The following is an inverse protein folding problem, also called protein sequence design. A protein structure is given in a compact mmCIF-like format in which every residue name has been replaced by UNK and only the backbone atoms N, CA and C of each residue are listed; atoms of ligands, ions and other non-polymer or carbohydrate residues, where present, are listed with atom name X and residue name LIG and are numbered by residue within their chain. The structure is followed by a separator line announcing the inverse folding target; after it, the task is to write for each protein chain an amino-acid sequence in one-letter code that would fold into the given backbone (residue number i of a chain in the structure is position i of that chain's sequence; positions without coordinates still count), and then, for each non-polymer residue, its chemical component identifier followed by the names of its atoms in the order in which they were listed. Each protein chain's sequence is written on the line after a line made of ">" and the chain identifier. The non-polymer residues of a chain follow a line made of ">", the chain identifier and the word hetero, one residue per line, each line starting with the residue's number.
data_IF_619334061420
#
_entry.id   IF_619334061420
#
_cell.length_a   1.000
_cell.length_b   1.000
_cell.length_c   1.000
_cell.angle_alpha   90.00
_cell.angle_beta   90.00
_cell.angle_gamma   90.00
#
_symmetry.space_group_name_H-M   'P 1'
#
loop_
_entity.id
_entity.type
_entity.pdbx_description
1 polymer ?
#
# COMPACT_ATOMS: atom_id res chain seq x y z
N UNK A 1 26.94 -26.39 30.62
CA UNK A 1 25.13 -25.90 30.40
C UNK A 1 24.86 -24.39 30.46
N UNK A 2 24.43 -23.62 29.58
CA UNK A 2 24.17 -22.48 29.34
C UNK A 2 23.02 -22.95 29.42
N UNK A 3 21.94 -22.31 30.31
CA UNK A 3 20.65 -22.12 30.16
C UNK A 3 19.90 -21.04 28.88
N UNK A 4 19.77 -20.84 28.17
CA UNK A 4 18.89 -20.56 27.39
C UNK A 4 18.20 -19.83 27.95
N UNK A 5 18.12 -18.27 28.35
CA UNK A 5 16.67 -17.37 28.60
C UNK A 5 15.69 -17.81 27.84
N UNK A 6 14.69 -18.18 28.03
CA UNK A 6 13.49 -17.93 27.00
C UNK A 6 13.07 -16.64 27.42
N UNK A 7 13.18 -15.93 26.47
CA UNK A 7 12.27 -13.89 26.66
C UNK A 7 11.16 -14.45 26.88
N UNK A 8 10.51 -14.35 27.42
CA UNK A 8 8.90 -14.95 28.00
C UNK A 8 8.69 -13.33 26.80
N UNK A 9 8.39 -13.77 25.09
CA UNK A 9 6.94 -12.55 24.78
C UNK A 9 5.97 -12.19 25.78
N UNK A 10 6.42 -11.09 26.31
CA UNK A 10 5.48 -10.13 26.87
C UNK A 10 4.30 -9.41 25.64
N UNK A 11 3.04 -10.08 26.36
CA UNK A 11 1.89 -9.63 25.28
C UNK A 11 1.64 -8.54 25.88
N UNK A 12 2.00 -7.67 24.77
CA UNK A 12 1.18 -6.03 24.60
C UNK A 12 -0.19 -5.58 24.68
N UNK A 13 -0.53 -5.53 25.71
CA UNK A 13 -1.93 -4.68 25.89
C UNK A 13 -2.02 -3.45 26.00
N UNK A 14 -2.97 -3.23 24.60
CA UNK A 14 -3.28 -1.98 24.50
C UNK A 14 -4.76 -1.45 24.85
N UNK A 15 -5.08 -0.10 24.71
CA UNK A 15 -6.23 1.04 24.75
C UNK A 15 -5.96 1.64 23.79
N UNK A 16 -7.10 1.36 22.80
CA UNK A 16 -7.26 2.62 21.80
C UNK A 16 -8.24 4.29 22.15
N UNK A 17 -7.28 4.53 21.43
CA UNK A 17 -8.14 6.18 21.76
C UNK A 17 -7.98 7.02 20.24
N UNK A 18 -9.93 7.67 20.78
CA UNK A 18 -9.98 7.93 19.32
C UNK A 18 -10.70 9.69 19.24
N UNK A 19 -10.26 10.90 19.09
CA UNK A 19 -11.22 11.77 18.95
C UNK A 19 -12.26 12.12 17.81
N UNK A 20 -13.41 11.99 18.17
CA UNK A 20 -14.28 12.73 17.24
C UNK A 20 -14.84 14.28 17.47
N UNK A 21 -14.51 14.72 16.09
CA UNK A 21 -14.24 16.41 16.33
C UNK A 21 -16.24 16.80 15.81
N UNK A 22 -16.52 15.84 15.06
CA UNK A 22 -18.34 16.72 14.51
C UNK A 22 -19.10 15.84 14.82
N UNK A 23 -20.67 15.65 15.04
CA UNK A 23 -21.38 14.52 14.88
C UNK A 23 -21.51 14.16 13.66
N UNK A 24 -21.40 13.01 13.36
CA UNK A 24 -21.29 12.41 12.25
C UNK A 24 -20.29 11.88 12.05
N UNK A 25 -18.66 12.04 12.10
CA UNK A 25 -17.58 11.59 11.81
C UNK A 25 -17.70 10.04 12.17
N UNK A 26 -16.32 9.75 11.12
CA UNK A 26 -16.25 8.39 11.13
C UNK A 26 -15.37 7.91 12.69
N UNK A 27 -15.51 7.88 13.49
CA UNK A 27 -13.78 8.43 14.36
C UNK A 27 -14.40 6.42 15.04
N UNK A 28 -15.40 6.26 15.23
CA UNK A 28 -15.56 4.69 15.35
C UNK A 28 -14.84 3.55 14.35
N UNK A 29 -15.27 4.16 13.33
CA UNK A 29 -15.07 2.94 11.88
C UNK A 29 -13.56 3.46 12.28
N UNK A 30 -12.91 4.65 12.17
CA UNK A 30 -11.37 4.66 12.30
C UNK A 30 -10.53 3.58 13.71
N UNK A 31 -11.15 3.77 14.57
CA UNK A 31 -10.76 3.26 15.65
C UNK A 31 -11.49 1.70 15.23
N UNK A 32 -12.10 1.64 14.54
CA UNK A 32 -12.33 0.01 14.20
C UNK A 32 -11.27 -0.49 13.52
N UNK A 33 -10.74 0.14 12.10
CA UNK A 33 -9.76 -0.03 11.39
C UNK A 33 -8.45 0.17 12.40
N UNK A 34 -8.44 0.92 13.39
CA UNK A 34 -6.70 0.78 13.92
C UNK A 34 -6.70 -0.17 15.54
N UNK A 35 -8.26 -0.80 15.48
CA UNK A 35 -8.10 -2.20 15.46
C UNK A 35 -7.60 -3.55 15.06
N UNK A 36 -7.80 -3.80 14.16
CA UNK A 36 -7.45 -4.27 12.68
C UNK A 36 -5.45 -4.17 12.67
N UNK A 37 -5.60 -2.70 12.85
CA UNK A 37 -4.11 -2.66 12.50
C UNK A 37 -2.95 -2.89 13.61
N UNK A 38 -4.10 -2.44 14.69
CA UNK A 38 -3.00 -3.26 16.36
C UNK A 38 -3.15 -5.15 16.27
N UNK A 39 -3.70 -5.63 15.88
CA UNK A 39 -3.89 -6.99 15.97
C UNK A 39 -2.95 -7.60 14.84
N UNK A 40 -3.02 -6.84 13.46
CA UNK A 40 -1.45 -6.85 12.35
C UNK A 40 -0.64 -7.03 12.98
N UNK A 41 -0.19 -6.31 14.19
CA UNK A 41 1.01 -5.79 14.58
C UNK A 41 1.32 -7.09 15.80
N UNK A 42 0.44 -7.78 16.10
CA UNK A 42 0.26 -8.45 17.44
C UNK A 42 0.50 -7.69 18.60
N UNK A 43 -0.19 -6.87 18.92
CA UNK A 43 -0.99 -6.37 20.23
C UNK A 43 -2.33 -6.92 20.75
N UNK A 44 -2.86 -7.03 21.79
CA UNK A 44 -3.96 -7.21 22.21
C UNK A 44 -4.77 -6.21 22.64
N UNK A 45 -5.72 -5.87 22.25
CA UNK A 45 -6.70 -4.91 22.76
C UNK A 45 -7.59 -5.10 23.85
N UNK A 46 -7.45 -4.22 24.77
CA UNK A 46 -7.72 -4.31 26.38
C UNK A 46 -8.98 -3.52 26.33
N UNK A 47 -9.46 -2.56 25.50
CA UNK A 47 -10.21 -1.38 26.22
C UNK A 47 -10.37 -0.49 24.92
N UNK A 48 -11.07 0.53 24.99
CA UNK A 48 -11.16 1.59 23.69
C UNK A 48 -11.76 2.44 24.03
N UNK A 49 -11.74 3.93 23.88
CA UNK A 49 -11.81 5.27 24.46
C UNK A 49 -11.88 6.31 23.46
N UNK A 50 -13.29 6.79 23.22
CA UNK A 50 -13.56 7.90 21.97
C UNK A 50 -14.19 8.92 22.60
N UNK A 51 -13.38 9.83 22.53
CA UNK A 51 -13.66 11.49 22.95
C UNK A 51 -14.65 12.17 21.78
N UNK A 52 -15.74 12.89 22.72
CA UNK A 52 -16.50 13.38 21.38
C UNK A 52 -15.32 15.44 21.63
N UNK A 53 -15.07 16.14 20.97
CA UNK A 53 -14.72 17.24 21.21
C UNK A 53 -15.10 18.42 19.68
N UNK A 54 -14.70 19.35 19.32
CA UNK A 54 -15.21 20.32 18.67
C UNK A 54 -13.37 20.24 17.94
N UNK A 55 -12.08 20.51 18.50
CA UNK A 55 -10.88 20.57 18.16
C UNK A 55 -9.96 19.44 18.79
N UNK A 56 -9.11 18.35 18.48
CA UNK A 56 -8.33 17.93 18.69
C UNK A 56 -7.79 18.64 19.86
N UNK A 57 -6.97 18.43 20.84
CA UNK A 57 -6.64 19.11 22.44
C UNK A 57 -4.92 19.10 21.90
N UNK A 58 -4.06 20.26 21.60
CA UNK A 58 -3.04 20.58 21.23
C UNK A 58 -1.83 19.73 21.97
N UNK A 59 -1.76 19.84 22.95
CA UNK A 59 -0.99 19.25 24.75
C UNK A 59 -1.28 17.47 24.83
N UNK A 60 -2.35 17.20 24.76
CA UNK A 60 -2.65 15.68 24.61
C UNK A 60 -3.56 15.20 24.32
N UNK A 61 -3.76 15.34 22.84
CA UNK A 61 -4.41 14.96 22.28
C UNK A 61 -6.26 14.91 23.01
N UNK A 62 -5.98 14.22 23.53
CA UNK A 62 -7.64 14.12 24.56
C UNK A 62 -7.27 15.10 25.56
N UNK A 63 -9.07 15.94 26.34
CA UNK A 63 -9.01 16.69 27.43
C UNK A 63 -8.25 15.83 28.69
N UNK A 64 -7.77 17.01 29.58
CA UNK A 64 -7.24 16.41 30.57
C UNK A 64 -8.30 15.56 31.91
N UNK A 65 -9.71 15.61 32.19
CA UNK A 65 -10.25 14.96 32.07
C UNK A 65 -10.70 13.66 31.66
N UNK A 66 -10.05 13.34 30.60
CA UNK A 66 -10.82 12.20 30.26
C UNK A 66 -9.17 11.57 29.73
N UNK A 67 -7.87 12.13 30.03
CA UNK A 67 -6.69 11.87 30.54
C UNK A 67 -6.68 11.01 31.63
N UNK A 68 -7.20 11.79 32.64
CA UNK A 68 -7.18 10.51 34.26
C UNK A 68 -8.23 10.02 34.05
N UNK A 69 -9.44 9.64 33.69
CA UNK A 69 -10.13 8.57 32.98
C UNK A 69 -9.59 7.57 32.73
N UNK A 70 -8.36 7.71 31.88
CA UNK A 70 -7.67 7.00 30.85
C UNK A 70 -7.11 6.13 31.30
N UNK A 71 -5.63 6.92 32.66
CA UNK A 71 -4.79 6.63 33.43
C UNK A 71 -5.51 5.20 34.39
N UNK A 72 -6.87 5.48 35.22
CA UNK A 72 -7.25 4.39 35.68
C UNK A 72 -7.68 3.40 35.15
N UNK A 73 -8.07 3.34 34.33
CA UNK A 73 -8.62 2.68 32.91
C UNK A 73 -7.10 1.95 32.40
N UNK A 74 -5.86 2.05 32.37
CA UNK A 74 -4.71 1.29 32.39
C UNK A 74 -4.50 0.48 33.30
N UNK A 75 -4.92 1.06 34.53
CA UNK A 75 -4.52 0.45 35.84
C UNK A 75 -5.32 -0.69 35.72
N UNK A 76 -6.28 -0.72 35.74
CA UNK A 76 -7.63 -1.74 35.81
C UNK A 76 -7.68 -2.86 34.92
N UNK A 77 -7.69 -2.35 33.99
CA UNK A 77 -7.66 -3.18 32.83
C UNK A 77 -5.98 -4.31 32.08
N UNK A 78 -4.91 -3.26 33.57
CA UNK A 78 -3.26 -3.79 33.15
C UNK A 78 -2.55 -3.70 32.07
N UNK A 79 -3.19 -2.89 31.24
CA UNK A 79 -2.86 -2.34 29.41
C UNK A 79 -1.01 -1.72 29.96
N UNK A 80 -0.19 -2.61 28.84
CA UNK A 80 0.94 -1.80 29.07
C UNK A 80 1.39 -0.75 27.83
N UNK A 81 -0.01 -0.34 27.43
CA UNK A 81 0.33 0.87 26.75
C UNK A 81 -1.12 1.33 25.88
N UNK A 82 -1.10 2.39 25.20
CA UNK A 82 -2.11 3.12 24.46
C UNK A 82 -1.26 3.15 22.88
N UNK A 83 -2.68 3.06 22.22
CA UNK A 83 -2.68 3.57 20.65
C UNK A 83 -3.47 4.49 19.98
N UNK A 84 -3.51 6.13 20.18
CA UNK A 84 -4.05 7.22 19.52
C UNK A 84 -4.07 6.56 17.83
N UNK A 85 -5.76 7.20 17.62
CA UNK A 85 -5.73 6.62 16.44
C UNK A 85 -5.77 8.02 15.16
N UNK A 86 -4.74 8.87 15.87
CA UNK A 86 -3.97 10.47 14.74
C UNK A 86 -2.86 10.44 14.93
N UNK A 87 -2.15 10.73 14.27
CA UNK A 87 -0.95 10.95 14.49
C UNK A 87 -0.02 12.18 15.42
N UNK A 88 0.42 11.82 16.15
CA UNK A 88 0.74 12.58 17.62
C UNK A 88 1.87 13.76 17.32
N UNK A 89 1.79 14.85 17.55
CA UNK A 89 2.89 15.60 17.75
C UNK A 89 3.74 15.16 18.51
N UNK A 90 5.24 15.41 19.06
CA UNK A 90 5.72 15.48 19.90
C UNK A 90 5.50 15.32 21.18
N UNK A 91 5.19 16.66 21.44
CA UNK A 91 4.44 16.97 22.50
C UNK A 91 3.46 16.84 22.73
N UNK A 92 2.57 16.06 22.26
CA UNK A 92 0.77 15.23 22.78
C UNK A 92 1.84 13.93 23.31
N UNK A 93 2.50 13.22 22.24
CA UNK A 93 2.97 12.07 22.82
C UNK A 93 3.49 11.97 24.60
N UNK A 94 4.96 13.00 24.12
CA UNK A 94 5.57 13.53 25.50
C UNK A 94 4.65 13.49 26.94
N UNK A 95 3.67 14.52 26.61
CA UNK A 95 2.64 14.92 27.56
C UNK A 95 1.67 13.80 27.89
N UNK A 96 1.37 13.04 27.15
CA UNK A 96 0.82 11.68 27.40
C UNK A 96 1.16 10.22 28.20
N UNK A 97 3.06 10.01 27.95
CA UNK A 97 3.98 9.68 28.52
C UNK A 97 3.81 9.87 29.91
N UNK A 98 3.98 11.39 30.53
CA UNK A 98 4.43 11.83 31.56
C UNK A 98 3.20 11.70 32.34
N UNK A 99 1.76 11.36 32.05
CA UNK A 99 0.86 11.87 32.09
C UNK A 99 0.29 10.57 32.74
N UNK A 100 0.56 9.26 31.94
CA UNK A 100 -0.86 8.28 32.26
C UNK A 100 0.69 7.21 32.83
N UNK A 101 2.13 7.41 32.57
CA UNK A 101 3.35 6.49 33.09
C UNK A 101 3.24 4.81 32.42
N UNK A 102 2.89 5.16 31.39
CA UNK A 102 2.46 4.20 30.43
C UNK A 102 3.23 4.37 28.69
N UNK A 103 3.63 3.24 28.06
CA UNK A 103 4.08 3.55 26.78
C UNK A 103 2.83 4.15 25.72
N UNK A 104 3.04 4.82 24.91
CA UNK A 104 2.22 6.06 24.11
C UNK A 104 2.56 5.97 22.85
N UNK A 105 1.36 4.71 21.77
CA UNK A 105 1.78 4.52 20.51
C UNK A 105 0.65 5.97 19.79
N UNK A 106 0.96 6.02 18.38
CA UNK A 106 -0.33 6.16 17.51
C UNK A 106 -0.10 5.66 16.11
N UNK A 107 -1.22 5.66 15.45
CA UNK A 107 -1.56 4.97 14.28
C UNK A 107 -0.27 5.15 13.07
N UNK A 108 0.63 6.23 13.57
CA UNK A 108 2.10 5.89 12.12
C UNK A 108 2.96 4.91 12.60
N UNK A 109 3.00 4.78 14.14
CA UNK A 109 4.50 3.69 14.96
C UNK A 109 3.45 2.26 14.52
N UNK A 110 2.51 2.12 14.46
CA UNK A 110 1.63 1.22 14.50
C UNK A 110 2.04 0.42 12.66
N UNK A 111 1.42 1.45 11.93
CA UNK A 111 1.92 1.05 10.58
C UNK A 111 2.96 0.50 9.81
N UNK A 112 4.17 1.61 11.07
CA UNK A 112 5.55 1.22 10.43
C UNK A 112 5.73 0.28 10.99
N UNK A 113 5.42 -0.93 12.10
CA UNK A 113 5.58 -1.81 13.08
C UNK A 113 4.98 -2.94 11.88
N UNK A 114 4.22 -2.59 11.42
CA UNK A 114 3.24 -3.62 10.78
C UNK A 114 4.38 -3.93 9.02
N UNK A 115 5.06 -2.87 8.45
CA UNK A 115 5.88 -2.29 7.53
C UNK A 115 7.25 -3.18 7.47
N UNK A 116 7.84 -2.85 9.25
CA UNK A 116 8.83 -3.61 9.33
C UNK A 116 9.15 -5.20 9.67
N UNK A 117 7.49 -5.24 9.92
CA UNK A 117 8.03 -7.32 9.59
C UNK A 117 7.14 -7.49 8.50
N UNK A 118 6.86 -6.64 7.72
CA UNK A 118 6.63 -7.75 6.06
C UNK A 118 7.34 -7.08 5.06
N UNK A 119 8.26 -6.57 5.28
CA UNK A 119 9.61 -6.05 4.38
C UNK A 119 10.34 -6.73 4.20
N UNK A 120 10.16 -7.80 3.07
CA UNK A 120 11.16 -8.83 2.43
C UNK A 120 11.64 -7.96 1.40
N UNK A 121 12.10 -7.74 0.85
CA UNK A 121 12.90 -7.07 -0.24
C UNK A 121 13.93 -6.29 0.02
N UNK A 122 15.17 -5.74 -0.21
CA UNK A 122 16.43 -4.85 -0.19
C UNK A 122 15.59 -3.81 0.28
N UNK A 123 14.57 -3.09 -0.96
CA UNK A 123 14.37 -2.31 -0.93
C UNK A 123 13.55 -1.86 0.14
N UNK A 124 12.22 -2.06 0.06
CA UNK A 124 11.21 -2.58 1.12
C UNK A 124 12.10 -2.17 2.73
N UNK A 125 13.05 -3.02 2.86
CA UNK A 125 13.64 -2.63 4.19
C UNK A 125 14.30 -1.21 4.29
N UNK A 126 14.83 -0.90 3.40
CA UNK A 126 15.26 0.33 3.10
C UNK A 126 14.70 1.48 3.24
N UNK A 127 12.86 1.27 2.99
CA UNK A 127 12.22 2.40 2.37
C UNK A 127 11.38 2.23 4.21
N UNK A 128 11.19 0.58 4.80
CA UNK A 128 10.54 1.47 6.16
C UNK A 128 11.49 1.47 7.21
N UNK A 129 12.97 1.49 7.40
CA UNK A 129 14.17 2.21 7.86
C UNK A 129 14.39 3.20 7.87
N UNK A 130 14.12 4.00 6.62
CA UNK A 130 14.14 5.38 6.24
C UNK A 130 12.59 5.96 7.03
N UNK A 131 11.33 5.20 6.81
CA UNK A 131 10.65 6.39 7.48
C UNK A 131 10.62 5.87 8.71
N UNK A 132 10.99 4.91 9.55
CA UNK A 132 10.88 4.77 10.98
C UNK A 132 12.25 6.08 11.58
N UNK A 133 13.28 5.78 10.43
CA UNK A 133 14.28 7.01 11.62
C UNK A 133 13.40 8.36 11.30
N UNK A 134 13.09 8.71 10.47
CA UNK A 134 12.57 9.73 10.16
C UNK A 134 11.53 10.14 10.86
N UNK A 135 10.56 9.23 11.41
CA UNK A 135 9.88 9.34 12.57
C UNK A 135 10.22 9.58 13.45
N UNK A 136 11.19 8.89 14.01
CA UNK A 136 11.90 8.91 15.75
C UNK A 136 12.79 10.67 15.24
N UNK A 137 13.46 10.79 14.45
CA UNK A 137 14.12 12.48 14.41
C UNK A 137 12.70 13.91 14.47
N UNK A 138 11.73 13.75 13.83
CA UNK A 138 10.87 14.67 14.33
C UNK A 138 10.49 14.43 16.14
N UNK A 139 9.96 12.90 16.46
CA UNK A 139 9.79 13.17 18.06
C UNK A 139 11.60 13.09 18.91
N UNK A 140 12.79 13.34 18.45
CA UNK A 140 13.83 13.83 18.97
C UNK A 140 13.73 15.67 19.37
N UNK A 141 13.08 16.36 18.39
CA UNK A 141 13.36 17.76 18.31
C UNK A 141 12.58 18.56 19.29
N UNK A 142 11.96 17.89 19.94
CA UNK A 142 11.03 17.98 21.41
C UNK A 142 11.56 17.92 22.53
N UNK A 143 12.64 17.28 22.73
CA UNK A 143 13.70 16.92 24.23
C UNK A 143 14.29 18.07 24.50
N UNK A 144 14.85 18.68 23.44
CA UNK A 144 16.06 19.66 23.59
C UNK A 144 15.50 20.77 24.52
N UNK A 145 13.93 21.16 24.44
CA UNK A 145 13.24 22.78 25.03
C UNK A 145 12.95 22.31 26.62
N UNK A 146 12.63 21.56 27.04
CA UNK A 146 12.35 20.42 27.92
C UNK A 146 13.96 20.81 29.35
N UNK A 147 15.02 20.34 28.57
CA UNK A 147 16.02 19.99 29.51
C UNK A 147 16.95 21.21 29.63
N UNK A 148 16.56 22.40 28.51
CA UNK A 148 17.15 23.90 28.37
C UNK A 148 16.71 24.83 29.58
N UNK A 149 15.23 24.14 30.32
CA UNK A 149 14.85 24.86 31.36
C UNK A 149 15.66 24.40 32.82
N UNK A 150 16.09 23.59 32.87
CA UNK A 150 16.65 23.23 34.18
C UNK A 150 18.11 23.07 34.05
N UNK A 151 18.98 24.26 33.21
CA UNK A 151 20.24 24.77 33.50
C UNK A 151 20.45 25.96 33.10
N UNK A 152 20.16 26.83 34.35
CA UNK A 152 19.98 28.58 34.19
C UNK A 152 21.38 29.05 34.20
N UNK A 153 21.66 29.36 32.79
CA UNK A 153 23.27 29.96 32.83
C UNK A 153 23.32 29.84 31.31
N UNK A 154 23.95 31.33 31.01
CA UNK A 154 24.19 31.53 29.51
C UNK A 154 25.47 31.08 29.04
N UNK A 155 25.21 29.59 27.98
CA UNK A 155 26.69 29.23 27.80
C UNK A 155 26.85 27.49 28.27
N UNK A 156 26.11 26.78 29.12
CA UNK A 156 26.33 25.73 29.59
C UNK A 156 25.30 24.63 29.12
N UNK A 157 25.60 23.90 27.65
CA UNK A 157 24.90 22.99 27.11
C UNK A 157 25.02 21.82 27.90
N UNK A 158 24.00 20.99 29.13
CA UNK A 158 24.22 20.16 29.56
C UNK A 158 24.96 18.75 29.25
N UNK A 159 25.03 17.59 29.44
CA UNK A 159 25.56 16.49 29.04
C UNK A 159 24.17 15.65 28.48
N UNK A 160 22.96 16.06 28.66
CA UNK A 160 22.20 14.97 27.99
C UNK A 160 21.34 16.29 26.28
N UNK A 161 22.04 17.36 26.49
CA UNK A 161 21.56 18.16 25.03
C UNK A 161 22.94 17.72 24.34
N UNK A 162 24.29 17.17 24.66
CA UNK A 162 25.59 16.71 23.96
C UNK A 162 25.23 15.69 23.30
N UNK A 163 24.21 14.31 24.13
CA UNK A 163 23.80 13.69 23.95
C UNK A 163 22.40 13.44 22.68
N UNK A 164 21.93 14.13 22.68
CA UNK A 164 20.79 14.41 21.95
C UNK A 164 21.42 14.83 20.72
N UNK A 165 22.16 15.86 20.64
CA UNK A 165 22.76 16.17 19.45
C UNK A 165 23.36 15.35 18.58
N UNK A 166 24.20 14.26 19.30
CA UNK A 166 24.97 13.54 18.54
C UNK A 166 24.38 12.49 18.42
N UNK A 167 22.40 11.75 18.93
CA UNK A 167 21.84 10.80 18.29
C UNK A 167 21.34 11.54 17.17
N UNK A 168 20.62 12.57 17.21
CA UNK A 168 20.01 13.05 15.98
C UNK A 168 21.25 13.25 14.50
N UNK A 169 22.37 13.35 15.08
CA UNK A 169 23.14 13.84 14.13
C UNK A 169 23.41 12.37 13.46
N UNK A 170 23.80 11.30 14.26
CA UNK A 170 23.61 9.71 13.81
C UNK A 170 22.45 9.44 12.98
N UNK A 171 21.32 9.67 13.52
CA UNK A 171 19.91 9.46 12.59
C UNK A 171 20.39 9.94 11.35
N UNK A 172 20.53 11.84 11.10
CA UNK A 172 20.29 12.10 10.21
C UNK A 172 21.65 11.59 8.94
N UNK A 173 22.99 11.30 9.44
CA UNK A 173 23.85 10.59 8.66
C UNK A 173 23.68 9.27 7.86
N UNK A 174 22.74 8.49 8.84
CA UNK A 174 22.18 7.35 8.40
C UNK A 174 20.60 7.46 7.79
N UNK A 175 20.25 8.44 7.85
CA UNK A 175 19.09 8.71 6.34
C UNK A 175 19.60 9.52 4.92
N UNK A 176 21.02 9.83 5.11
CA UNK A 176 21.39 10.30 3.96
C UNK A 176 22.12 9.03 3.77
N UNK A 177 22.47 8.24 4.25
CA UNK A 177 23.38 6.94 3.73
C UNK A 177 22.10 6.19 2.79
N UNK A 178 20.71 5.92 3.94
CA UNK A 178 19.96 5.43 3.23
C UNK A 178 19.45 5.92 1.98
N UNK A 179 19.04 7.25 1.65
CA UNK A 179 18.74 7.94 0.20
C UNK A 179 19.62 7.70 -0.50
N UNK A 180 20.93 7.41 -0.66
CA UNK A 180 21.92 7.30 -1.62
C UNK A 180 21.55 5.75 -2.00
N UNK A 181 21.74 4.94 -0.82
CA UNK A 181 21.43 3.37 -1.46
C UNK A 181 20.08 3.45 -1.98
N UNK A 182 18.76 4.15 -1.85
CA UNK A 182 17.75 4.34 -2.45
C UNK A 182 17.61 4.58 -3.86
N UNK A 183 18.50 5.69 -4.40
CA UNK A 183 18.76 6.20 -5.30
C UNK A 183 19.41 4.71 -6.26
N UNK A 184 20.23 4.34 -5.90
CA UNK A 184 20.69 3.03 -6.60
C UNK A 184 19.83 2.38 -6.93
N UNK A 185 18.89 1.69 -6.13
CA UNK A 185 18.18 0.78 -6.75
C UNK A 185 17.21 0.93 -7.42
N UNK A 186 16.84 3.02 -7.49
CA UNK A 186 15.96 3.52 -8.46
C UNK A 186 16.16 3.34 -9.75
N UNK A 187 17.60 3.74 -10.09
CA UNK A 187 18.46 3.58 -11.09
C UNK A 187 18.45 2.18 -11.85
N UNK A 188 18.32 0.97 -11.31
CA UNK A 188 18.33 -0.16 -11.60
C UNK A 188 16.99 -0.84 -12.12
N UNK A 189 16.19 -0.45 -11.34
CA UNK A 189 14.86 0.10 -12.06
C UNK A 189 14.17 0.68 -13.25
N UNK A 190 14.77 1.65 -13.26
CA UNK A 190 14.76 2.12 -14.09
C UNK A 190 15.27 1.61 -15.60
N UNK A 191 16.44 1.08 -15.52
CA UNK A 191 17.30 0.27 -16.25
C UNK A 191 16.14 -1.14 -16.69
N UNK A 192 15.13 -1.47 -16.27
CA UNK A 192 14.64 -2.39 -16.41
C UNK A 192 13.38 -2.40 -17.01
N UNK A 193 12.47 -0.92 -16.60
CA UNK A 193 11.38 -0.10 -17.17
C UNK A 193 12.04 -0.10 -18.58
N UNK A 194 13.07 0.18 -18.29
CA UNK A 194 13.33 1.02 -20.43
C UNK A 194 13.53 -0.32 -21.08
N UNK A 195 14.06 -1.62 -20.35
CA UNK A 195 13.83 -3.31 -21.36
C UNK A 195 12.59 -3.69 -21.45
N UNK A 196 11.36 -3.54 -20.34
CA UNK A 196 9.82 -3.57 -20.27
C UNK A 196 9.28 -2.58 -21.60
N UNK A 197 9.32 -1.57 -21.46
CA UNK A 197 8.94 -0.75 -22.70
C UNK A 197 9.73 -0.94 -24.18
N UNK A 198 10.76 -1.61 -23.78
CA UNK A 198 11.52 -2.18 -25.64
C UNK A 198 10.95 -3.22 -25.76
N UNK A 199 10.26 -4.17 -24.82
CA UNK A 199 9.53 -5.58 -25.28
C UNK A 199 8.07 -5.43 -25.40
N UNK A 200 7.64 -3.90 -25.52
CA UNK A 200 5.80 -3.60 -25.68
C UNK A 200 5.42 -4.30 -24.78
N UNK A 201 5.63 -5.15 -23.85
CA UNK A 201 4.54 -5.72 -22.59
C UNK A 201 4.11 -4.78 -22.01
N UNK A 202 2.14 -4.64 -21.96
CA UNK A 202 1.27 -4.04 -21.28
C UNK A 202 1.48 -4.54 -19.50
N UNK A 203 1.33 -3.37 -19.15
CA UNK A 203 1.26 -3.50 -17.45
C UNK A 203 -0.11 -2.94 -17.32
N UNK A 204 -0.63 -3.80 -16.20
CA UNK A 204 -2.44 -3.50 -15.49
C UNK A 204 -1.08 -3.57 -13.91
N UNK A 205 -1.88 -2.74 -13.14
CA UNK A 205 -1.57 -2.04 -11.74
C UNK A 205 -2.67 -2.71 -11.45
N UNK A 206 -2.51 -3.40 -10.15
CA UNK A 206 -4.09 -3.80 -8.38
C UNK A 206 -3.74 -3.21 -7.85
N UNK A 207 -4.49 -1.86 -7.77
CA UNK A 207 -4.79 -1.04 -6.51
C UNK A 207 -5.68 -1.01 -5.72
N UNK A 208 -5.90 -0.71 -4.60
CA UNK A 208 -7.09 -0.68 -3.67
C UNK A 208 -6.71 -0.39 -2.44
N UNK A 209 -8.37 -0.53 -1.41
CA UNK A 209 -7.70 -0.33 -0.26
C UNK A 209 -7.43 -1.45 0.11
N UNK A 210 -6.49 -1.33 1.69
CA UNK A 210 -5.77 -2.77 2.80
C UNK A 210 -7.14 -3.76 2.35
N UNK A 211 -6.83 -4.92 2.23
CA UNK A 211 -8.06 -6.30 2.70
C UNK A 211 -8.69 -5.98 2.04
N UNK A 212 -9.04 -5.32 0.66
CA UNK A 212 -9.53 -5.57 -0.25
C UNK A 212 -9.72 -6.66 -1.50
N UNK A 213 -8.74 -7.39 -0.98
CA UNK A 213 -8.38 -9.09 -2.13
C UNK A 213 -7.78 -8.75 -2.95
N UNK A 214 -6.59 -7.90 -2.94
CA UNK A 214 -5.35 -7.60 -4.44
C UNK A 214 -5.04 -8.88 -4.44
N UNK A 215 -3.88 -9.28 -3.38
CA UNK A 215 -3.27 -10.62 -3.29
C UNK A 215 -4.12 -11.62 -3.49
N UNK A 216 -5.34 -11.99 -3.42
CA UNK A 216 -6.25 -13.04 -3.82
C UNK A 216 -6.41 -12.86 -5.11
N UNK A 217 -6.52 -11.98 -5.71
CA UNK A 217 -7.08 -11.36 -6.85
C UNK A 217 -6.04 -12.01 -7.99
N UNK A 218 -4.67 -11.53 -7.39
CA UNK A 218 -3.25 -11.70 -8.22
C UNK A 218 -3.27 -13.25 -8.60
N UNK A 219 -2.88 -14.10 -7.19
CA UNK A 219 -2.95 -15.25 -7.11
C UNK A 219 -4.32 -16.19 -8.34
N UNK A 220 -5.40 -16.34 -7.63
CA UNK A 220 -6.39 -16.45 -8.80
C UNK A 220 -5.94 -16.34 -9.91
N UNK A 221 -5.18 -15.28 -10.63
CA UNK A 221 -5.27 -14.91 -11.82
C UNK A 221 -4.15 -15.49 -12.40
N UNK A 222 -3.12 -15.74 -11.62
CA UNK A 222 -1.64 -16.26 -11.99
C UNK A 222 -1.50 -17.65 -11.81
N UNK A 223 -1.85 -18.25 -10.73
CA UNK A 223 -1.84 -18.77 -9.75
C UNK A 223 0.07 -18.90 -9.24
N UNK A 224 0.28 -17.94 -8.71
CA UNK A 224 1.30 -17.13 -8.01
C UNK A 224 2.02 -17.34 -7.05
N UNK A 225 0.94 -17.95 -6.17
CA UNK A 225 1.48 -18.26 -4.88
C UNK A 225 1.46 -17.56 -3.96
N UNK A 226 1.38 -16.01 -4.21
CA UNK A 226 1.80 -15.00 -3.16
C UNK A 226 0.68 -14.76 -1.61
N UNK A 227 1.34 -14.43 -0.91
CA UNK A 227 1.06 -15.07 0.71
C UNK A 227 -0.50 -14.19 0.46
N UNK A 228 -1.24 -14.98 0.91
CA UNK A 228 -2.88 -14.34 1.65
C UNK A 228 -2.89 -14.49 2.62
N UNK A 229 -2.86 -13.38 3.31
CA UNK A 229 -3.39 -13.56 5.05
C UNK A 229 -4.64 -11.92 4.90
N UNK A 230 -5.73 -12.94 5.58
CA UNK A 230 -7.30 -11.79 5.97
C UNK A 230 -6.53 -10.67 7.29
N UNK A 231 -5.14 -9.93 6.82
CA UNK A 231 -5.00 -8.84 7.33
C UNK A 231 -4.11 -7.62 6.97
N UNK A 232 -4.14 -6.40 7.43
CA UNK A 232 -4.16 -5.72 6.88
C UNK A 232 -2.70 -5.22 6.30
N UNK A 233 -2.23 -4.43 5.07
CA UNK A 233 -0.82 -5.05 4.74
C UNK A 233 -0.22 -6.13 4.37
N UNK A 234 -1.18 -7.07 3.92
CA UNK A 234 -0.45 -8.06 3.08
C UNK A 234 0.71 -8.46 2.69
N UNK A 235 0.22 -7.35 1.48
CA UNK A 235 1.50 -7.00 0.72
C UNK A 235 2.28 -5.48 0.69
N UNK A 236 3.67 -5.24 1.02
CA UNK A 236 4.78 -4.87 1.30
C UNK A 236 5.35 -4.01 -0.21
N UNK A 237 5.84 -5.40 -0.73
CA UNK A 237 6.91 -5.02 -1.72
C UNK A 237 5.89 -5.52 -3.08
N UNK A 238 5.96 -4.82 -3.96
CA UNK A 238 5.64 -5.25 -5.32
C UNK A 238 5.81 -6.64 -6.06
N UNK A 239 4.89 -7.35 -6.19
CA UNK A 239 4.95 -8.21 -6.94
C UNK A 239 4.50 -8.00 -8.08
N UNK A 240 5.21 -8.38 -9.56
CA UNK A 240 4.80 -8.64 -10.95
C UNK A 240 4.65 -10.20 -11.27
N UNK A 241 3.18 -10.38 -11.96
CA UNK A 241 3.28 -11.57 -12.58
C UNK A 241 2.76 -11.25 -14.27
N UNK A 242 3.33 -12.35 -14.61
CA UNK A 242 2.89 -12.53 -16.32
C UNK A 242 1.08 -13.31 -15.90
N UNK A 243 0.08 -12.79 -16.64
CA UNK A 243 -1.19 -13.01 -16.89
C UNK A 243 -1.49 -13.21 -18.01
N UNK A 244 -1.41 -14.58 -18.72
CA UNK A 244 -2.22 -15.05 -19.89
C UNK A 244 -3.56 -15.03 -20.22
N UNK A 245 -3.59 -13.94 -21.48
CA UNK A 245 -4.77 -13.66 -21.55
C UNK A 245 -5.16 -14.88 -23.37
N UNK A 246 -6.36 -14.33 -23.67
CA UNK A 246 -7.00 -15.61 -24.89
C UNK A 246 -6.35 -15.53 -26.05
N UNK A 247 -5.63 -15.55 -27.11
CA UNK A 247 -5.29 -15.57 -28.38
C UNK A 247 -3.42 -15.55 -28.29
N UNK A 248 -2.97 -15.97 -27.28
CA UNK A 248 -1.28 -16.06 -26.71
C UNK A 248 -0.89 -14.61 -26.38
N UNK A 249 -2.25 -13.27 -25.98
CA UNK A 249 -1.87 -12.20 -25.34
C UNK A 249 -1.36 -12.29 -24.11
N UNK A 250 -0.51 -11.72 -23.71
CA UNK A 250 0.12 -11.55 -22.04
C UNK A 250 0.43 -9.96 -21.68
N UNK A 251 -0.02 -9.76 -20.54
CA UNK A 251 -0.26 -8.56 -19.74
C UNK A 251 0.49 -8.61 -18.18
N UNK A 252 1.50 -7.98 -18.01
CA UNK A 252 1.80 -7.79 -16.66
C UNK A 252 1.07 -7.23 -15.54
N UNK A 253 0.82 -7.86 -14.71
CA UNK A 253 -0.28 -7.36 -13.31
C UNK A 253 0.87 -7.51 -12.19
N UNK A 254 0.62 -5.81 -11.40
CA UNK A 254 1.67 -5.85 -10.20
C UNK A 254 0.47 -5.79 -9.64
N UNK A 255 1.10 -5.94 -8.10
CA UNK A 255 0.34 -5.63 -6.70
C UNK A 255 1.12 -4.62 -6.65
N UNK A 256 0.29 -4.03 -5.59
CA UNK A 256 0.52 -2.92 -4.89
C UNK A 256 0.67 -2.84 -3.79
N UNK A 257 0.72 -1.76 -2.88
CA UNK A 257 0.61 -2.03 -0.88
C UNK A 257 -0.66 -1.37 -1.01
N UNK A 258 -1.34 -1.50 0.18
CA UNK A 258 -2.87 -1.42 -0.10
C UNK A 258 -2.82 -0.02 0.96
N UNK A 259 -4.07 1.03 -0.05
CA UNK A 259 -4.69 2.36 0.83
C UNK A 259 -5.09 2.30 2.12
N UNK A 260 -5.50 2.59 2.69
CA UNK A 260 -5.61 3.31 4.18
C UNK A 260 -5.74 4.65 4.37
N UNK A 261 -6.84 4.70 5.03
CA UNK A 261 -7.32 6.31 5.80
C UNK A 261 -5.94 6.73 6.69
N UNK A 262 -6.12 7.77 6.73
CA UNK A 262 -4.70 8.89 7.80
C UNK A 262 -3.47 8.25 7.08
N UNK A 263 -3.00 7.86 6.18
CA UNK A 263 -1.54 7.20 6.24
C UNK A 263 -1.14 8.64 5.93
N UNK A 264 0.13 8.66 6.67
CA UNK A 264 0.88 9.93 6.91
C UNK A 264 2.08 10.03 5.58
N UNK A 265 2.09 11.43 5.49
CA UNK A 265 2.46 12.18 4.11
C UNK A 265 4.27 11.12 4.26
N UNK A 266 4.84 11.25 5.31
CA UNK A 266 6.37 10.89 4.93
C UNK A 266 6.20 9.38 4.64
N UNK A 267 5.06 8.71 5.13
CA UNK A 267 5.45 7.19 4.43
C UNK A 267 5.22 7.27 3.02
N UNK A 268 4.13 8.00 2.71
CA UNK A 268 3.41 8.34 1.13
C UNK A 268 5.16 8.40 0.27
N UNK A 269 6.09 9.25 0.79
CA UNK A 269 7.50 9.74 0.65
C UNK A 269 7.86 8.32 0.18
N UNK A 270 7.89 7.69 1.74
CA UNK A 270 9.04 6.28 1.75
C UNK A 270 8.33 5.42 0.75
N UNK A 271 7.28 5.04 0.82
CA UNK A 271 6.62 3.97 -0.59
C UNK A 271 6.15 4.71 -2.40
N UNK A 272 6.39 6.01 -2.30
CA UNK A 272 6.36 6.49 -3.37
C UNK A 272 7.23 5.32 -4.68
N UNK A 273 8.14 5.16 -4.64
CA UNK A 273 8.46 4.27 -5.69
C UNK A 273 7.82 3.33 -5.48
N UNK A 274 7.43 2.44 -4.76
CA UNK A 274 6.63 1.11 -4.63
C UNK A 274 4.95 1.38 -5.20
N UNK A 275 4.51 2.79 -5.12
CA UNK A 275 3.51 3.07 -4.94
C UNK A 275 3.19 3.47 -6.58
N UNK A 276 4.77 4.43 -7.25
CA UNK A 276 4.74 4.78 -8.68
C UNK A 276 4.50 3.57 -9.59
N UNK A 277 4.53 2.08 -9.36
CA UNK A 277 4.07 0.80 -10.15
C UNK A 277 2.75 1.58 -10.99
N UNK A 278 1.75 2.02 -10.05
CA UNK A 278 0.42 2.29 -10.93
C UNK A 278 0.53 3.94 -11.45
N UNK A 279 1.86 4.33 -11.35
CA UNK A 279 1.58 5.60 -12.50
C UNK A 279 2.57 5.34 -13.88
N UNK A 280 3.26 4.37 -13.73
CA UNK A 280 3.83 3.43 -15.06
C UNK A 280 2.97 2.40 -15.73
N UNK A 281 2.16 2.13 -14.83
CA UNK A 281 1.12 0.97 -14.96
C UNK A 281 0.29 1.76 -16.76
N UNK A 282 -0.06 0.82 -17.98
CA UNK A 282 -0.92 1.02 -19.04
C UNK A 282 -2.64 1.17 -18.54
N UNK A 283 -2.51 0.73 -17.60
CA UNK A 283 -4.17 0.11 -16.38
C UNK A 283 -3.76 0.06 -15.23
N UNK A 284 -5.38 0.43 -14.51
CA UNK A 284 -5.11 0.36 -13.29
C UNK A 284 -6.53 -0.43 -13.23
N UNK A 285 -6.17 -1.56 -12.11
CA UNK A 285 -7.18 -2.65 -11.83
C UNK A 285 -8.19 -2.03 -10.14
N UNK A 286 -8.57 -1.02 -9.96
CA UNK A 286 -9.18 -0.77 -8.93
C UNK A 286 -10.07 -1.42 -8.29
N UNK A 287 -9.25 -2.26 -7.07
CA UNK A 287 -9.89 -3.33 -6.51
C UNK A 287 -10.96 -2.92 -4.86
N UNK A 288 -12.39 -3.16 -5.07
CA UNK A 288 -13.15 -2.51 -3.99
C UNK A 288 -13.68 -3.82 -3.38
N UNK A 289 -13.75 -3.64 -1.89
CA UNK A 289 -14.27 -4.41 -1.01
C UNK A 289 -15.84 -3.98 -1.16
N UNK A 290 -16.28 -4.86 -1.64
CA UNK A 290 -18.11 -4.70 -2.04
C UNK A 290 -19.10 -5.13 -1.18
N UNK A 291 -18.23 -5.96 0.39
CA UNK A 291 -19.21 -6.26 1.31
C UNK A 291 -19.11 -5.47 2.38
N UNK A 292 -17.79 -3.81 2.53
CA UNK A 292 -17.74 -3.56 3.16
C UNK A 292 -18.60 -2.16 3.10
N UNK A 293 -19.59 -1.57 4.20
CA UNK A 293 -20.59 -0.79 4.26
C UNK A 293 -19.73 0.22 3.70
N UNK A 294 -18.62 0.70 3.94
CA UNK A 294 -17.99 2.12 3.49
C UNK A 294 -17.03 1.90 2.20
N UNK A 295 -17.33 1.06 1.76
CA UNK A 295 -16.51 1.01 0.29
C UNK A 295 -16.65 2.34 -0.27
N UNK A 296 -17.57 3.02 -0.68
CA UNK A 296 -17.46 4.73 -1.53
C UNK A 296 -16.06 5.11 -0.59
N UNK A 297 -16.44 5.20 0.94
CA UNK A 297 -15.49 6.25 1.21
C UNK A 297 -13.86 5.74 1.12
N UNK A 298 -14.03 4.38 0.88
CA UNK A 298 -12.71 3.41 0.92
C UNK A 298 -12.40 4.26 -1.05
N UNK A 299 -13.07 3.89 -1.38
CA UNK A 299 -12.43 4.55 -3.00
C UNK A 299 -12.20 5.46 -3.51
N UNK A 300 -13.20 6.80 -2.99
CA UNK A 300 -12.31 7.94 -2.32
C UNK A 300 -11.02 8.69 -2.05
N UNK A 301 -10.57 7.71 -0.97
CA UNK A 301 -9.59 7.68 -0.61
C UNK A 301 -8.22 7.08 -1.13
N UNK A 302 -8.45 5.86 -1.98
CA UNK A 302 -7.73 5.67 -3.18
C UNK A 302 -7.43 6.70 -4.59
N UNK A 303 -8.67 7.01 -4.60
CA UNK A 303 -8.77 7.95 -6.19
C UNK A 303 -7.39 9.35 -5.51
N UNK A 304 -8.32 9.68 -4.07
CA UNK A 304 -7.56 10.77 -3.52
C UNK A 304 -5.72 10.66 -3.67
N UNK A 305 -5.49 9.62 -3.47
CA UNK A 305 -4.14 9.02 -3.09
C UNK A 305 -3.41 8.97 -4.90
N UNK A 306 -4.49 7.80 -5.73
CA UNK A 306 -3.85 8.13 -6.81
C UNK A 306 -3.58 9.53 -7.68
N UNK A 307 -4.51 10.54 -7.37
CA UNK A 307 -4.06 11.91 -7.66
C UNK A 307 -3.00 12.91 -7.01
N UNK A 308 -2.90 12.46 -5.89
CA UNK A 308 -1.76 13.27 -4.66
C UNK A 308 -0.21 11.84 -5.69
N UNK A 309 -0.46 10.96 -5.90
CA UNK A 309 0.61 10.32 -7.08
C UNK A 309 0.73 10.78 -8.81
N UNK A 310 0.41 11.77 -8.90
CA UNK A 310 0.03 12.32 -10.70
C UNK A 310 -0.27 10.95 -11.66
N UNK A 311 -1.16 9.79 -11.28
CA UNK A 311 -1.64 9.39 -11.90
C UNK A 311 -2.53 9.54 -12.66
N UNK A 312 -2.89 9.84 -13.93
CA UNK A 312 -3.74 10.40 -14.89
C UNK A 312 -3.80 9.76 -15.98
N UNK A 313 -4.92 10.37 -16.88
CA UNK A 313 -4.71 9.52 -18.41
C UNK A 313 -4.40 7.82 -18.26
N UNK A 314 -5.33 7.48 -17.53
CA UNK A 314 -4.80 5.95 -16.89
C UNK A 314 -6.30 5.18 -17.30
N UNK A 315 -6.58 4.42 -18.30
CA UNK A 315 -7.60 3.50 -18.43
C UNK A 315 -7.79 2.75 -17.05
N UNK A 316 -9.21 3.12 -16.09
CA UNK A 316 -9.38 2.72 -14.65
C UNK A 316 -10.34 1.55 -14.92
N UNK A 317 -10.06 0.43 -14.39
CA UNK A 317 -11.12 -0.51 -14.17
C UNK A 317 -11.56 -0.83 -12.71
N UNK A 318 -12.94 -0.72 -12.20
CA UNK A 318 -12.96 -0.98 -11.09
C UNK A 318 -13.65 -2.34 -10.85
N UNK A 319 -13.22 -3.12 -9.84
CA UNK A 319 -13.12 -4.38 -9.48
C UNK A 319 -14.21 -4.79 -8.38
N UNK A 320 -15.23 -4.53 -8.33
CA UNK A 320 -16.24 -4.82 -6.86
C UNK A 320 -15.98 -6.20 -6.22
N UNK A 321 -14.85 -6.42 -5.80
CA UNK A 321 -14.70 -8.32 -5.00
C UNK A 321 -15.81 -8.35 -4.27
N UNK A 322 -15.53 -9.84 -3.57
CA UNK A 322 -15.80 -10.07 -2.36
C UNK A 322 -17.84 -10.29 -2.81
N UNK A 323 -18.48 -10.56 -3.73
CA UNK A 323 -19.25 -10.94 -3.77
C UNK A 323 -20.03 -11.94 -3.59
N UNK A 324 -19.14 -12.69 -3.45
CA UNK A 324 -19.88 -14.21 -2.76
C UNK A 324 -19.99 -13.71 -0.81
N UNK A 325 -19.94 -12.90 -0.48
CA UNK A 325 -19.91 -12.49 0.92
C UNK A 325 -20.95 -10.82 1.11
N UNK A 326 -21.38 -10.55 -0.23
CA UNK A 326 -22.50 -9.94 -0.08
C UNK A 326 -23.80 -10.08 -0.17
N UNK A 327 -24.44 -9.23 0.65
CA UNK A 327 -26.02 -9.88 0.94
C UNK A 327 -27.32 -8.65 -0.01
N UNK A 328 -26.88 -7.87 -0.81
CA UNK A 328 -27.36 -7.25 -1.59
C UNK A 328 -26.88 -7.59 -3.18
N UNK A 329 -27.80 -7.90 -4.17
CA UNK A 329 -27.68 -7.99 -5.27
C UNK A 329 -27.57 -6.91 -6.02
N UNK A 330 -27.86 -5.78 -6.16
CA UNK A 330 -27.52 -4.38 -6.29
C UNK A 330 -26.46 -4.42 -7.54
N UNK A 331 -25.90 -4.14 -8.26
CA UNK A 331 -24.86 -4.21 -9.35
C UNK A 331 -24.35 -3.06 -8.61
N UNK A 332 -22.68 -2.73 -8.12
CA UNK A 332 -22.71 -1.43 -7.84
C UNK A 332 -21.82 -1.05 -8.89
N UNK A 333 -21.32 0.46 -9.05
CA UNK A 333 -21.23 0.98 -10.16
C UNK A 333 -19.98 2.20 -9.95
N UNK A 334 -19.19 2.19 -10.76
CA UNK A 334 -17.88 3.13 -10.57
C UNK A 334 -17.97 4.37 -11.42
N UNK A 335 -18.54 5.80 -11.26
CA UNK A 335 -18.63 6.81 -11.93
C UNK A 335 -17.43 7.49 -12.51
N UNK A 336 -16.35 7.29 -11.88
CA UNK A 336 -14.43 7.75 -12.00
C UNK A 336 -13.73 6.38 -12.74
N UNK A 337 -14.49 5.80 -13.04
CA UNK A 337 -13.89 4.24 -14.36
C UNK A 337 -14.22 3.88 -15.25
N UNK A 338 -13.71 3.54 -16.40
CA UNK A 338 -14.08 3.96 -17.35
C UNK A 338 -14.43 2.36 -17.92
N UNK A 339 -14.38 1.36 -16.70
CA UNK A 339 -14.80 -0.15 -16.68
C UNK A 339 -15.24 -0.20 -15.44
N UNK A 340 -16.84 -1.15 -15.06
CA UNK A 340 -16.87 -1.69 -14.10
C UNK A 340 -17.17 -3.34 -13.85
N UNK A 341 -16.80 -3.72 -12.75
CA UNK A 341 -17.08 -5.29 -13.12
C UNK A 341 -17.43 -5.93 -11.80
N UNK A 342 -18.06 -6.85 -11.40
CA UNK A 342 -18.46 -7.65 -10.32
C UNK A 342 -17.68 -8.40 -10.39
N UNK A 343 -16.86 -8.94 -8.82
CA UNK A 343 -16.24 -10.22 -9.14
C UNK A 343 -16.35 -11.29 -7.67
N UNK A 344 -15.67 -12.18 -7.80
CA UNK A 344 -15.38 -12.96 -6.44
C UNK A 344 -13.94 -13.19 -6.85
N UNK A 345 -13.03 -12.85 -6.18
CA UNK A 345 -11.89 -13.54 -6.43
C UNK A 345 -11.61 -15.07 -5.63
N UNK A 346 -12.52 -14.88 -4.83
CA UNK A 346 -12.10 -16.04 -4.19
C UNK A 346 -13.01 -17.14 -5.14
N UNK A 347 -13.85 -17.02 -5.39
CA UNK A 347 -14.58 -18.06 -6.17
C UNK A 347 -14.19 -18.04 -7.80
N UNK A 348 -13.22 -17.44 -8.15
CA UNK A 348 -13.00 -17.09 -9.32
C UNK A 348 -14.32 -16.30 -10.32
N UNK A 349 -15.43 -16.23 -9.36
CA UNK A 349 -16.55 -15.24 -10.24
C UNK A 349 -16.07 -13.84 -11.05
N UNK A 350 -16.50 -13.99 -12.21
CA UNK A 350 -16.47 -12.49 -12.99
C UNK A 350 -14.82 -12.28 -13.60
N UNK A 351 -13.64 -12.82 -13.47
CA UNK A 351 -12.74 -13.32 -13.79
C UNK A 351 -12.62 -13.67 -15.15
N UNK A 352 -13.25 -14.21 -15.91
CA UNK A 352 -13.16 -14.87 -16.96
C UNK A 352 -13.66 -13.19 -18.12
N UNK A 353 -14.83 -12.59 -17.18
CA UNK A 353 -14.85 -11.33 -18.04
C UNK A 353 -13.76 -10.31 -17.91
N UNK A 354 -12.82 -10.03 -16.57
CA UNK A 354 -12.20 -9.32 -16.73
C UNK A 354 -11.30 -9.94 -17.82
N UNK A 355 -10.60 -11.04 -18.05
CA UNK A 355 -9.79 -11.78 -19.29
C UNK A 355 -10.03 -10.65 -20.61
N UNK A 356 -11.68 -11.64 -20.80
CA UNK A 356 -11.99 -10.61 -21.99
C UNK A 356 -12.20 -9.03 -22.09
N UNK A 357 -12.51 -8.18 -20.97
CA UNK A 357 -12.48 -7.15 -21.08
C UNK A 357 -10.67 -6.53 -21.33
N UNK A 358 -10.15 -7.39 -20.54
CA UNK A 358 -8.52 -6.75 -20.56
C UNK A 358 -8.18 -7.08 -22.17
N UNK A 359 -8.50 -8.27 -22.83
CA UNK A 359 -7.86 -8.71 -24.09
C UNK A 359 -8.87 -7.72 -25.57
N UNK A 360 -9.84 -6.85 -24.95
CA UNK A 360 -10.33 -6.52 -25.90
C UNK A 360 -9.72 -4.55 -25.65
N UNK A 361 -9.28 -4.31 -24.62
CA UNK A 361 -8.75 -3.29 -24.60
C UNK A 361 -7.45 -3.23 -24.93
N UNK A 362 -6.74 -4.49 -25.10
CA UNK A 362 -5.60 -4.74 -25.45
C UNK A 362 -5.41 -4.59 -26.86
N UNK A 363 -6.83 -4.93 -27.79
CA UNK A 363 -6.84 -5.14 -29.59
C UNK A 363 -7.45 -3.19 -29.64
N UNK A 364 -7.56 -2.48 -29.08
CA UNK A 364 -8.12 -1.09 -29.14
C UNK A 364 -6.69 -0.39 -30.04
N UNK A 365 -5.67 -0.51 -29.87
CA UNK A 365 -4.42 0.06 -29.99
C UNK A 365 -3.58 -0.97 -30.97
N UNK A 366 -4.21 -2.13 -31.20
CA UNK A 366 -3.80 -3.32 -32.84
C UNK A 366 -4.70 -3.06 -33.72
N UNK A 367 -3.74 -3.08 -34.86
CA UNK A 367 -4.49 -3.41 -36.60
C UNK A 367 -5.20 -4.94 -36.46
N UNK A 368 -5.89 -5.03 -36.56
CA UNK A 368 -6.08 -6.96 -37.68
C UNK A 368 -5.56 -6.95 -38.67
N UNK A 369 -5.04 -8.07 -39.03
CA UNK A 369 -4.37 -8.15 -39.92
C UNK A 369 -4.99 -9.55 -40.82
N UNK A 370 -5.29 -9.86 -42.01
CA UNK A 370 -5.57 -11.14 -42.94
C UNK A 370 -4.34 -11.38 -43.75
N UNK A 371 -3.20 -11.98 -43.89
CA UNK A 371 -2.66 -11.88 -44.73
C UNK A 371 -1.60 -12.74 -45.09
N UNK A 372 -1.57 -13.36 -46.23
CA UNK A 372 -0.33 -14.52 -46.35
C UNK A 372 1.11 -14.26 -46.24
N UNK A 373 2.14 -14.29 -45.55
CA UNK A 373 3.07 -13.93 -45.18
C UNK A 373 4.14 -15.09 -46.23
N UNK A 374 5.03 -14.71 -47.22
CA UNK A 374 6.05 -15.49 -48.15
C UNK A 374 6.91 -16.27 -46.50
N UNK A 375 6.81 -17.77 -47.09
CA UNK A 375 8.50 -18.32 -46.02
C UNK A 375 9.45 -17.85 -45.86
N UNK A 376 10.09 -16.87 -46.83
CA UNK A 376 11.08 -16.60 -46.61
C UNK A 376 11.32 -14.67 -45.52
N UNK A 377 9.85 -14.66 -44.94
CA UNK A 377 9.56 -13.75 -44.04
C UNK A 377 9.23 -14.09 -42.92
N UNK A 378 8.83 -15.44 -42.85
CA UNK A 378 8.52 -16.07 -41.74
C UNK A 378 9.16 -15.70 -40.19
N UNK A 379 10.51 -14.70 -40.44
CA UNK A 379 10.90 -14.12 -39.02
C UNK A 379 9.54 -13.20 -38.55
N UNK A 380 8.87 -12.54 -39.07
CA UNK A 380 7.73 -11.69 -39.06
C UNK A 380 6.72 -12.22 -38.12
N UNK A 381 6.33 -13.35 -38.54
CA UNK A 381 5.67 -14.12 -37.63
C UNK A 381 6.09 -14.41 -35.79
N UNK A 382 7.21 -14.44 -35.87
CA UNK A 382 7.78 -14.78 -34.67
C UNK A 382 7.62 -13.21 -33.82
N UNK A 383 7.85 -11.88 -34.78
CA UNK A 383 7.46 -10.79 -33.84
C UNK A 383 5.86 -10.69 -33.84
N UNK A 384 4.80 -11.17 -34.49
CA UNK A 384 3.38 -10.92 -34.36
C UNK A 384 3.05 -12.19 -33.23
N UNK A 385 3.72 -13.59 -32.97
CA UNK A 385 3.06 -14.25 -31.57
C UNK A 385 4.10 -13.66 -30.60
N UNK A 386 5.11 -12.75 -30.89
CA UNK A 386 5.30 -12.20 -29.24
C UNK A 386 5.34 -10.54 -28.65
N UNK A 387 4.11 -9.57 -29.84
CA UNK A 387 3.51 -8.98 -29.62
C UNK A 387 2.31 -8.38 -30.06
N UNK A 388 1.76 -9.34 -31.28
CA UNK A 388 0.27 -9.49 -31.51
C UNK A 388 -0.75 -10.34 -30.89
N UNK A 389 -1.52 -10.63 -31.45
CA UNK A 389 -2.42 -11.58 -31.03
C UNK A 389 -2.84 -12.65 -32.12
N UNK A 390 -2.57 -13.91 -31.87
CA UNK A 390 -2.67 -14.46 -32.90
C UNK A 390 -4.03 -15.10 -33.26
N UNK A 391 -4.95 -15.37 -34.35
CA UNK A 391 -6.31 -15.51 -33.87
C UNK A 391 -6.30 -16.62 -34.84
N UNK A 392 -5.58 -16.73 -36.26
CA UNK A 392 -5.69 -18.09 -36.83
C UNK A 392 -3.88 -17.91 -37.60
N UNK A 393 -3.48 -19.48 -37.82
CA UNK A 393 -2.17 -19.54 -38.33
C UNK A 393 -2.36 -20.68 -38.84
N UNK A 394 -2.30 -20.46 -40.71
CA UNK A 394 -2.28 -21.75 -41.65
C UNK A 394 -0.96 -22.04 -42.56
N UNK A 395 -0.53 -23.17 -42.07
CA UNK A 395 0.58 -22.81 -43.73
C UNK A 395 0.16 -23.69 -44.61
N UNK A 396 0.41 -22.57 -45.68
CA UNK A 396 -0.44 -23.00 -47.42
C UNK A 396 0.64 -23.17 -48.34
N UNK A 397 0.87 -23.36 -49.09
CA UNK A 397 1.44 -23.91 -50.37
C UNK A 397 2.27 -22.32 -50.57
N UNK A 398 1.57 -20.94 -50.17
CA UNK A 398 2.43 -19.74 -51.04
C UNK A 398 3.13 -18.89 -49.60
N UNK A 399 2.94 -19.94 -48.52
CA UNK A 399 3.26 -19.48 -47.39
C UNK A 399 2.80 -19.37 -46.33
N UNK A 400 2.83 -18.41 -44.88
CA UNK A 400 1.81 -18.83 -43.62
C UNK A 400 0.82 -17.85 -43.95
N UNK A 401 -0.78 -17.75 -43.59
CA UNK A 401 -1.41 -17.09 -43.74
C UNK A 401 -1.60 -16.87 -42.12
N UNK A 402 -1.86 -15.98 -42.14
CA UNK A 402 -2.31 -15.90 -40.42
C UNK A 402 -3.31 -14.61 -40.49
N UNK A 403 -3.76 -14.43 -39.24
CA UNK A 403 -5.18 -13.77 -38.74
C UNK A 403 -4.99 -13.17 -37.49
N UNK A 404 -4.34 -12.06 -37.18
CA UNK A 404 -3.64 -11.34 -35.99
C UNK A 404 -4.12 -9.90 -35.65
N UNK A 405 -4.10 -9.53 -34.72
CA UNK A 405 -4.06 -8.26 -33.96
C UNK A 405 -2.79 -8.13 -34.02
N UNK A 406 -2.25 -7.13 -34.31
CA UNK A 406 -0.64 -6.33 -34.39
C UNK A 406 -0.48 -5.11 -34.36
N UNK A 407 0.94 -4.32 -33.74
CA UNK A 407 0.94 -3.26 -33.46
C UNK A 407 1.28 -2.46 -34.94
N UNK A 408 0.87 -1.26 -34.95
CA UNK A 408 1.41 -0.25 -36.06
C UNK A 408 2.95 -0.75 -36.52
N UNK A 409 3.38 -0.78 -35.37
CA UNK A 409 5.35 -1.10 -36.23
C UNK A 409 5.03 -2.67 -36.70
N UNK A 410 4.63 -3.62 -36.01
CA UNK A 410 4.90 -4.87 -36.90
C UNK A 410 3.64 -4.86 -38.17
N UNK A 411 2.63 -4.09 -37.94
CA UNK A 411 1.96 -3.72 -39.44
C UNK A 411 2.65 -3.15 -40.38
N UNK A 412 3.47 -2.50 -40.19
CA UNK A 412 4.55 -1.99 -41.29
C UNK A 412 5.64 -2.67 -42.04
N UNK A 413 5.87 -4.08 -41.12
CA UNK A 413 6.88 -4.63 -41.46
C UNK A 413 6.00 -5.82 -42.32
N UNK A 414 4.68 -6.26 -42.09
CA UNK A 414 4.24 -7.09 -42.88
C UNK A 414 3.88 -7.08 -44.18
#
# INVERSE_FOLDING_TARGET
>A
MAEAFKIEEIEEKVILVGVSEQDGDDAEDSVAELAELVKTAGATIVGTMIQKRELIHPGTYIGSGKVAELKLLVEELGATGIVCDDELSPAQLRNLEDMLDTKVMDRTLIILDIFAARATTSEGKIQVELAQLKYHLSRLTGLGRSMSRLGGGIGTRGPGEKKLEIDRRLIKDRIAQLNRELKEVRQHRDITRAQREKNQMPVAAIVGYTNAGKSTLINTLTNAGVLEEDKLFATLDPTTRVLELSGRQQILVTDTVGFIRKLPHHLIEAFKSTLEEAKYADYILHVVDASNPQHEKQMLIVYETLANLDVKDKTVITLFNKQDARMDSEPLHDFKADHTLQISAKNGTGLEELKNLLSELLRENKILVERTVPYANAGVIQLVRKSGELLEEEYREDGIYIRAYVPMEIYAKL
#
